data_IF_728717127337
#
_entry.id   IF_728717127337
#
_cell.length_a   1.000
_cell.length_b   1.000
_cell.length_c   1.000
_cell.angle_alpha   90.00
_cell.angle_beta   90.00
_cell.angle_gamma   90.00
#
_symmetry.space_group_name_H-M   'P 1'
#
loop_
_entity.id
_entity.type
_entity.pdbx_description
1 polymer ?
#
# COMPACT_ATOMS: atom_id res chain seq x y z
N UNK A 1 21.39 4.08 4.46
CA UNK A 1 20.96 3.78 3.52
C UNK A 1 20.27 1.88 4.31
N UNK A 2 18.70 1.91 4.26
CA UNK A 2 18.65 0.71 4.44
C UNK A 2 17.89 0.07 3.03
N UNK A 3 18.88 -1.49 3.18
CA UNK A 3 18.81 -2.64 1.83
C UNK A 3 17.88 -3.46 2.10
N UNK A 4 16.76 -2.93 1.12
CA UNK A 4 15.28 -4.02 1.25
C UNK A 4 16.05 -5.11 -0.03
N UNK A 5 15.89 -6.64 0.73
CA UNK A 5 15.58 -7.52 -0.32
C UNK A 5 14.93 -8.06 -0.15
N UNK A 6 14.64 -8.55 -1.74
CA UNK A 6 13.01 -9.58 -1.77
C UNK A 6 13.47 -11.17 -2.33
N UNK A 7 12.68 -11.84 -1.65
CA UNK A 7 13.15 -13.48 -1.61
C UNK A 7 11.96 -14.05 -2.04
N UNK A 8 11.75 -15.13 -2.97
CA UNK A 8 10.94 -15.58 -3.72
C UNK A 8 11.26 -17.09 -3.24
N UNK A 9 10.62 -18.14 -3.03
CA UNK A 9 10.66 -19.37 -2.79
C UNK A 9 11.14 -19.96 -4.09
N UNK A 10 10.87 -19.42 -5.58
CA UNK A 10 11.01 -20.26 -6.73
C UNK A 10 12.42 -19.82 -7.29
N UNK A 11 12.57 -18.29 -7.02
CA UNK A 11 14.06 -17.64 -7.29
C UNK A 11 14.94 -17.20 -6.70
N UNK A 12 14.99 -17.52 -5.43
CA UNK A 12 16.01 -16.59 -4.34
C UNK A 12 15.95 -15.92 -4.45
N UNK A 13 16.49 -14.52 -3.73
CA UNK A 13 16.92 -13.30 -3.33
C UNK A 13 17.02 -12.48 -4.44
N UNK A 14 16.24 -11.99 -4.71
CA UNK A 14 16.09 -10.31 -5.79
C UNK A 14 16.47 -9.50 -5.36
N UNK A 15 16.70 -8.67 -6.62
CA UNK A 15 17.19 -7.19 -6.17
C UNK A 15 16.21 -6.78 -6.86
N UNK A 16 15.64 -5.68 -5.52
CA UNK A 16 14.43 -5.23 -5.80
C UNK A 16 14.65 -3.47 -7.14
N UNK A 17 15.64 -3.69 -7.83
CA UNK A 17 15.86 -2.99 -9.05
C UNK A 17 15.49 -4.03 -10.37
N UNK A 18 15.28 -5.27 -10.02
CA UNK A 18 14.67 -6.10 -10.62
C UNK A 18 13.23 -6.47 -11.16
N UNK A 19 13.03 -5.38 -10.06
CA UNK A 19 11.13 -5.46 -10.19
C UNK A 19 10.59 -4.34 -10.99
N UNK A 20 9.23 -4.98 -11.62
CA UNK A 20 8.47 -3.85 -12.71
C UNK A 20 8.05 -2.99 -11.24
N UNK A 21 8.22 -1.14 -11.99
CA UNK A 21 7.33 -0.19 -10.87
C UNK A 21 6.23 -0.85 -10.08
N UNK A 22 4.88 -1.39 -10.53
CA UNK A 22 4.00 -1.55 -9.53
C UNK A 22 4.40 -2.51 -8.49
N UNK A 23 5.17 -3.68 -8.96
CA UNK A 23 5.84 -4.59 -7.80
C UNK A 23 6.63 -4.06 -6.83
N UNK A 24 7.30 -2.86 -7.31
CA UNK A 24 8.41 -2.35 -6.22
C UNK A 24 7.23 -1.28 -5.46
N UNK A 25 6.27 -0.75 -5.89
CA UNK A 25 4.81 -0.24 -5.42
C UNK A 25 4.57 -0.69 -4.43
N UNK A 26 4.21 -1.92 -4.65
CA UNK A 26 3.13 -2.70 -4.16
C UNK A 26 3.82 -3.55 -2.65
N UNK A 27 5.21 -3.76 -2.92
CA UNK A 27 5.70 -4.22 -1.60
C UNK A 27 6.15 -3.39 -0.89
N UNK A 28 6.70 -1.81 -1.19
CA UNK A 28 7.10 -0.20 -0.89
C UNK A 28 6.07 -0.52 0.45
N UNK A 29 4.59 -0.65 -0.20
CA UNK A 29 3.38 -0.25 0.45
C UNK A 29 3.26 -0.74 1.80
N UNK A 30 3.24 -2.18 1.37
CA UNK A 30 3.30 -3.32 2.90
C UNK A 30 4.29 -3.21 3.62
N UNK A 31 5.76 -2.79 3.35
CA UNK A 31 6.98 -2.69 4.32
C UNK A 31 6.35 -1.64 5.13
N UNK A 32 5.54 -0.33 4.49
CA UNK A 32 5.43 0.72 4.74
C UNK A 32 4.21 0.60 5.95
N UNK A 33 3.30 0.20 5.95
CA UNK A 33 2.20 -0.74 6.45
C UNK A 33 2.86 -1.28 7.85
N UNK A 34 4.13 -2.59 7.84
CA UNK A 34 4.71 -3.13 8.93
C UNK A 34 5.00 -2.45 9.36
N UNK A 35 5.29 -1.28 9.43
CA UNK A 35 6.49 -0.14 10.00
C UNK A 35 5.72 0.35 10.68
N UNK A 36 4.66 1.15 10.24
CA UNK A 36 3.56 1.86 10.46
C UNK A 36 3.01 0.96 11.87
N UNK A 37 2.90 -0.19 11.62
CA UNK A 37 2.42 -1.49 12.62
C UNK A 37 3.08 -1.40 13.96
N UNK A 38 4.22 -2.03 13.57
CA UNK A 38 5.43 -1.71 14.69
C UNK A 38 5.42 -0.15 15.33
N UNK A 39 5.16 0.74 14.60
CA UNK A 39 5.41 2.12 15.26
C UNK A 39 3.86 2.23 16.45
N UNK A 40 3.02 1.89 16.04
CA UNK A 40 1.93 2.25 16.64
C UNK A 40 1.77 1.14 17.86
N UNK A 41 1.98 0.15 17.65
CA UNK A 41 1.81 -0.87 18.65
C UNK A 41 0.35 -1.84 18.72
N UNK A 42 -0.28 -1.29 20.24
CA UNK A 42 -1.60 -1.89 20.25
C UNK A 42 -2.18 -0.36 20.34
N UNK A 43 -1.55 0.44 20.19
CA UNK A 43 -2.58 1.59 19.69
C UNK A 43 -3.05 1.43 18.08
N UNK A 44 -4.57 2.20 18.18
CA UNK A 44 -4.51 2.47 16.59
C UNK A 44 -4.05 3.85 16.29
N UNK A 45 -3.34 3.95 14.97
CA UNK A 45 -2.93 5.45 14.18
C UNK A 45 -4.12 5.67 13.09
N UNK A 46 -2.47 6.13 12.69
CA UNK A 46 -3.71 6.88 11.04
C UNK A 46 -2.21 7.26 10.12
N UNK A 47 -3.05 6.78 8.99
CA UNK A 47 -2.09 7.26 7.91
C UNK A 47 -2.55 8.15 6.77
N UNK A 48 -2.25 8.73 6.28
CA UNK A 48 -2.14 9.34 5.04
C UNK A 48 -1.54 9.14 3.85
N UNK A 49 -2.14 8.98 2.50
CA UNK A 49 -1.82 8.13 1.34
C UNK A 49 -2.06 9.12 0.49
N UNK A 50 -1.43 9.50 -0.61
CA UNK A 50 -1.74 10.88 -1.43
C UNK A 50 -1.36 9.99 -3.01
N UNK A 51 -2.68 9.48 -3.61
CA UNK A 51 -2.75 8.91 -4.63
C UNK A 51 -1.45 7.81 -5.05
N UNK A 52 -1.52 6.81 -4.59
CA UNK A 52 0.09 6.36 -4.49
C UNK A 52 0.01 4.72 -5.05
N UNK A 53 -1.54 4.47 -5.71
CA UNK A 53 -2.03 3.45 -6.94
C UNK A 53 -2.06 4.10 -8.03
N UNK A 54 -1.69 5.37 -8.50
CA UNK A 54 -2.34 6.01 -10.14
C UNK A 54 -1.64 4.99 -10.63
N UNK A 55 0.11 4.91 -10.75
CA UNK A 55 0.65 3.55 -11.80
C UNK A 55 0.38 2.42 -11.79
N UNK A 56 -0.17 1.70 -10.65
CA UNK A 56 -0.60 0.55 -10.63
C UNK A 56 -1.08 -0.24 -11.94
N UNK A 57 -0.83 -1.18 -12.63
CA UNK A 57 -2.27 -2.32 -12.99
C UNK A 57 -3.25 -2.36 -12.95
N UNK A 58 -4.07 -2.79 -13.01
CA UNK A 58 -5.52 -3.30 -12.66
C UNK A 58 -5.27 -4.54 -11.29
N UNK A 59 -4.55 -4.98 -11.80
CA UNK A 59 -4.48 -6.28 -10.76
C UNK A 59 -3.81 -6.18 -9.66
N UNK A 60 -2.66 -5.00 -10.41
CA UNK A 60 -2.12 -4.76 -8.75
C UNK A 60 -2.66 -3.47 -8.07
N UNK A 61 -3.35 -3.11 -8.66
CA UNK A 61 -3.91 -1.74 -7.62
C UNK A 61 -5.03 -2.47 -7.13
N UNK A 62 -5.69 -3.79 -7.42
CA UNK A 62 -6.71 -4.31 -6.65
C UNK A 62 -5.95 -5.19 -5.26
N UNK A 63 -4.84 -5.57 -5.52
CA UNK A 63 -4.49 -6.09 -4.75
C UNK A 63 -3.54 -4.81 -3.31
N UNK A 64 -3.19 -3.94 -3.97
CA UNK A 64 -2.94 -2.81 -2.97
C UNK A 64 -4.20 -2.04 -2.18
N UNK A 65 -5.33 -1.83 -2.75
CA UNK A 65 -6.52 -1.55 -2.11
C UNK A 65 -6.92 -2.52 -1.28
N UNK A 66 -6.53 -4.08 -1.31
CA UNK A 66 -6.94 -4.55 -0.16
C UNK A 66 -5.44 -4.72 0.81
N UNK A 67 -4.59 -4.23 0.54
CA UNK A 67 -3.68 -4.31 1.67
C UNK A 67 -4.15 -2.87 2.46
N UNK A 68 -4.98 -1.77 1.65
CA UNK A 68 -4.63 -0.36 2.66
C UNK A 68 -6.10 -0.66 3.58
N UNK A 69 -7.10 -1.79 2.87
CA UNK A 69 -8.59 -2.25 3.72
C UNK A 69 -7.94 -3.12 4.66
N UNK A 70 -7.31 -3.85 4.92
CA UNK A 70 -6.77 -4.43 5.76
C UNK A 70 -6.11 -3.24 7.43
N UNK A 71 -5.02 -3.10 6.79
CA UNK A 71 -4.67 -2.11 7.81
C UNK A 71 -5.67 -1.30 7.85
N UNK A 72 -6.94 -0.35 7.66
CA UNK A 72 -7.81 0.42 7.69
C UNK A 72 -9.28 -0.50 8.56
N UNK A 73 -9.28 -1.72 8.83
CA UNK A 73 -9.42 -2.18 10.05
C UNK A 73 -9.18 -1.84 11.35
N UNK A 74 -7.69 -1.57 12.02
CA UNK A 74 -7.39 -1.68 13.25
C UNK A 74 -6.61 0.16 13.34
N UNK A 75 -6.73 1.00 12.02
CA UNK A 75 -6.11 1.94 11.90
C UNK A 75 -7.11 3.05 10.80
N UNK A 76 -6.84 4.66 11.21
CA UNK A 76 -7.45 5.42 10.07
C UNK A 76 -6.75 5.76 8.67
N UNK A 77 -7.06 5.50 7.83
CA UNK A 77 -6.68 5.94 6.43
C UNK A 77 -7.49 6.98 6.14
N UNK A 78 -6.53 7.98 5.70
CA UNK A 78 -7.14 9.21 4.90
C UNK A 78 -6.10 8.81 3.79
N UNK A 79 -6.37 8.78 2.69
CA UNK A 79 -6.87 8.46 1.25
C UNK A 79 -7.04 9.81 0.05
N UNK A 80 -6.06 10.42 -0.66
CA UNK A 80 -6.32 11.32 -1.73
C UNK A 80 -6.83 10.58 -2.45
N UNK A 81 -7.22 11.08 -3.66
CA UNK A 81 -6.96 10.00 -5.44
C UNK A 81 -7.90 10.82 -6.35
N UNK A 82 -7.30 11.19 -7.37
CA UNK A 82 -7.87 11.77 -8.69
C UNK A 82 -8.61 10.89 -9.55
N UNK A 83 -8.78 9.63 -8.80
CA UNK A 83 -9.65 8.72 -10.06
C UNK A 83 -10.84 8.54 -8.92
N UNK A 84 -11.89 8.27 -9.19
CA UNK A 84 -13.22 7.84 -8.83
C UNK A 84 -13.47 6.49 -8.73
N UNK A 85 -12.83 5.61 -9.46
CA UNK A 85 -13.24 4.34 -9.19
C UNK A 85 -12.04 4.17 -8.20
N UNK A 86 -10.82 4.52 -7.95
CA UNK A 86 -10.23 3.86 -6.90
C UNK A 86 -10.93 4.45 -5.35
N UNK A 87 -11.61 5.89 -5.29
CA UNK A 87 -12.39 6.00 -4.57
C UNK A 87 -13.12 5.29 -3.99
N UNK A 88 -14.39 4.67 -5.15
CA UNK A 88 -15.31 3.61 -4.87
C UNK A 88 -14.94 2.70 -4.44
N UNK A 89 -13.53 2.31 -5.11
CA UNK A 89 -13.48 0.52 -4.79
C UNK A 89 -12.82 0.58 -3.14
N UNK A 90 -12.47 1.66 -2.45
CA UNK A 90 -11.54 1.86 -1.38
C UNK A 90 -13.35 1.82 -0.60
N UNK A 91 -13.97 2.61 -0.92
CA UNK A 91 -15.12 2.84 -0.03
C UNK A 91 -14.82 3.87 1.56
N UNK A 92 -15.79 3.60 2.22
CA UNK A 92 -15.60 4.51 3.53
C UNK A 92 -16.61 6.09 3.07
N UNK A 93 -16.09 6.91 4.12
CA UNK A 93 -16.53 7.66 3.73
C UNK A 93 -15.76 8.91 2.34
N UNK A 94 -16.58 9.25 1.74
CA UNK A 94 -15.98 9.70 0.44
C UNK A 94 -16.30 11.49 0.40
N UNK A 95 -15.74 12.25 0.78
CA UNK A 95 -15.44 13.92 0.77
C UNK A 95 -15.14 14.19 -0.83
N UNK A 96 -15.83 14.61 -1.26
CA UNK A 96 -15.75 15.55 -3.19
C UNK A 96 -15.62 16.97 -2.67
N UNK A 97 -14.51 17.64 -3.16
CA UNK A 97 -13.95 18.97 -3.23
C UNK A 97 -14.20 19.29 -4.09
#
# INVERSE_FOLDING_TARGET
NFEIKLESETRGVMDIDLLSAGTYDAVTLALRFSILKHIYGERNGYVCLDDCLVDLDPERKLQSLNIIKDFAKDNQVIFTTCDPQTADLLGGNIIKI
#
